data_IF_626326036494
#
_entry.id   IF_626326036494
#
_cell.length_a   1.000
_cell.length_b   1.000
_cell.length_c   1.000
_cell.angle_alpha   90.00
_cell.angle_beta   90.00
_cell.angle_gamma   90.00
#
_symmetry.space_group_name_H-M   'P 1'
#
loop_
_entity.id
_entity.type
_entity.pdbx_description
1 polymer ?
#
# COMPACT_ATOMS: atom_id res chain seq x y z
N UNK A 1 -5.76 62.95 1.15
CA UNK A 1 -5.95 61.92 1.59
C UNK A 1 -5.55 60.71 0.70
N UNK A 2 -4.28 60.28 1.14
CA UNK A 2 -3.77 59.35 -0.02
C UNK A 2 -4.48 57.98 -0.10
N UNK A 3 -4.94 58.04 -0.77
CA UNK A 3 -5.79 56.55 -1.17
C UNK A 3 -4.48 55.53 -1.65
N UNK A 4 -3.48 55.55 -1.84
CA UNK A 4 -1.82 54.79 -1.88
C UNK A 4 -1.93 53.78 -0.68
N UNK A 5 -2.21 54.25 0.74
CA UNK A 5 -1.85 53.82 1.85
C UNK A 5 -2.89 52.22 2.10
N UNK A 6 -3.97 52.62 1.28
CA UNK A 6 -5.08 51.26 1.38
C UNK A 6 -4.67 50.34 0.80
N UNK A 7 -3.38 50.43 -0.53
CA UNK A 7 -3.71 49.55 -1.30
C UNK A 7 -2.51 48.96 -0.33
N UNK A 8 -1.84 49.48 0.85
CA UNK A 8 -0.65 48.20 0.86
C UNK A 8 -0.69 47.07 1.93
N UNK A 9 -1.99 46.73 2.09
CA UNK A 9 -2.77 45.55 2.68
C UNK A 9 -2.95 44.84 1.55
N UNK A 10 -3.36 45.12 0.64
CA UNK A 10 -3.32 44.43 -0.57
C UNK A 10 -2.41 43.82 -1.45
N UNK A 11 -1.48 44.67 -1.42
CA UNK A 11 -0.52 44.47 -1.99
C UNK A 11 0.73 43.33 -1.08
N UNK A 12 0.63 43.61 -0.19
CA UNK A 12 0.88 42.07 1.25
C UNK A 12 0.70 41.38 0.79
N UNK A 13 -1.26 40.99 0.85
CA UNK A 13 -1.47 39.99 0.80
C UNK A 13 -1.57 39.00 -1.03
N UNK A 14 -1.25 39.66 -1.70
CA UNK A 14 -1.11 39.01 -2.47
C UNK A 14 0.84 38.48 -3.36
N UNK A 15 1.62 39.81 -2.23
CA UNK A 15 3.01 38.95 -2.37
C UNK A 15 3.15 37.97 -1.82
N UNK A 16 2.50 37.91 -0.65
CA UNK A 16 2.32 36.95 0.24
C UNK A 16 1.75 35.55 -0.43
N UNK A 17 0.79 35.62 -1.06
CA UNK A 17 -0.04 34.13 -1.91
C UNK A 17 0.80 34.13 -2.69
N UNK A 18 1.87 34.89 -3.48
CA UNK A 18 2.57 34.49 -5.03
C UNK A 18 4.34 34.18 -4.82
N UNK A 19 4.32 34.19 -3.02
CA UNK A 19 5.62 33.90 -2.67
C UNK A 19 5.45 32.38 -2.03
N UNK A 20 4.49 32.42 -1.59
CA UNK A 20 4.15 30.85 -1.02
C UNK A 20 3.67 30.12 -2.00
N UNK A 21 3.38 30.10 -3.20
CA UNK A 21 2.97 29.47 -4.52
C UNK A 21 4.04 29.08 -4.95
N UNK A 22 5.19 30.65 -5.04
CA UNK A 22 6.66 29.73 -5.70
C UNK A 22 6.90 28.26 -4.69
N UNK A 23 7.32 28.78 -3.24
CA UNK A 23 8.26 27.83 -2.27
C UNK A 23 7.32 26.45 -2.76
N UNK A 24 6.07 26.37 -2.84
CA UNK A 24 5.44 24.94 -3.13
C UNK A 24 5.57 24.07 -4.16
N UNK A 25 5.99 25.13 -5.56
CA UNK A 25 6.49 24.39 -6.58
C UNK A 25 7.88 23.91 -6.48
N UNK A 26 8.81 24.61 -5.39
CA UNK A 26 10.27 24.42 -4.98
C UNK A 26 10.15 23.49 -4.50
N UNK A 27 9.47 23.32 -3.43
CA UNK A 27 9.55 21.74 -2.21
C UNK A 27 9.07 20.73 -3.33
N UNK A 28 7.78 20.79 -3.97
CA UNK A 28 7.73 19.71 -5.18
C UNK A 28 8.93 19.20 -5.78
N UNK A 29 9.19 20.16 -6.44
CA UNK A 29 10.52 19.34 -7.14
C UNK A 29 11.74 19.14 -6.14
N UNK A 30 12.02 19.90 -5.16
CA UNK A 30 13.31 18.95 -4.29
C UNK A 30 13.02 17.93 -3.49
N UNK A 31 11.55 17.50 -3.64
CA UNK A 31 10.94 16.22 -3.16
C UNK A 31 11.17 15.02 -4.08
N UNK A 32 11.22 15.70 -5.63
CA UNK A 32 11.39 14.59 -6.95
C UNK A 32 12.59 14.55 -6.65
N UNK A 33 13.59 15.67 -6.70
CA UNK A 33 15.20 14.73 -6.52
C UNK A 33 15.70 14.07 -5.14
N UNK A 34 14.67 14.23 -4.09
CA UNK A 34 14.79 13.01 -3.20
C UNK A 34 14.01 11.88 -3.36
N UNK A 35 14.04 11.64 -4.32
CA UNK A 35 12.57 10.59 -4.73
C UNK A 35 13.15 9.06 -4.31
N UNK A 36 14.69 9.23 -3.95
CA UNK A 36 15.34 8.04 -3.64
C UNK A 36 15.29 7.62 -1.82
N UNK A 37 15.59 8.93 -1.39
CA UNK A 37 15.09 8.37 -0.03
C UNK A 37 13.95 8.66 0.64
N UNK A 38 13.12 9.07 -0.04
CA UNK A 38 11.37 9.09 0.60
C UNK A 38 11.06 8.00 -0.07
N UNK A 39 11.56 6.93 -1.40
CA UNK A 39 11.15 5.89 -1.61
C UNK A 39 11.47 4.64 -0.56
N UNK A 40 13.03 4.96 0.03
CA UNK A 40 13.44 3.96 0.96
C UNK A 40 12.78 4.09 2.44
N UNK A 41 12.63 5.41 2.67
CA UNK A 41 11.40 5.61 3.59
C UNK A 41 9.91 5.56 3.86
N UNK A 42 9.50 5.14 2.87
CA UNK A 42 7.95 5.10 2.77
C UNK A 42 8.27 3.08 2.65
N UNK A 43 8.95 2.64 1.26
CA UNK A 43 9.64 1.27 1.74
C UNK A 43 9.58 1.04 3.34
N UNK A 44 10.09 1.13 4.00
CA UNK A 44 10.82 1.16 5.03
C UNK A 44 9.73 1.07 6.28
N UNK A 45 8.84 2.30 6.30
CA UNK A 45 7.81 2.45 6.97
C UNK A 45 6.40 1.67 6.63
N UNK A 46 5.87 1.41 4.96
CA UNK A 46 5.35 0.15 4.35
C UNK A 46 5.16 -1.08 4.95
N UNK A 47 6.95 -1.54 4.58
CA UNK A 47 7.06 -3.11 5.18
C UNK A 47 6.90 -3.14 6.66
N UNK A 48 7.02 -2.64 7.63
CA UNK A 48 6.91 -2.41 8.83
C UNK A 48 5.61 -2.37 9.50
N UNK A 49 4.73 -1.57 8.53
CA UNK A 49 3.44 -1.05 9.41
C UNK A 49 2.15 -1.78 8.57
N UNK A 50 2.37 -2.00 7.35
CA UNK A 50 0.95 -2.40 5.77
C UNK A 50 1.29 -3.35 5.58
N UNK A 51 2.11 -4.16 5.61
CA UNK A 51 2.10 -5.69 5.21
C UNK A 51 3.14 -6.69 6.47
N UNK A 52 2.08 -6.55 7.14
CA UNK A 52 2.04 -7.60 8.46
C UNK A 52 1.94 -9.15 8.03
N UNK A 53 3.14 -9.58 7.10
CA UNK A 53 3.18 -11.06 7.13
C UNK A 53 2.01 -11.80 8.31
N UNK A 54 2.24 -11.48 9.37
CA UNK A 54 1.75 -12.02 10.64
C UNK A 54 0.00 -11.78 10.10
N UNK A 55 -0.44 -10.85 9.54
CA UNK A 55 -1.93 -11.14 9.15
C UNK A 55 -2.08 -11.52 8.02
N UNK A 56 -1.14 -11.75 7.20
CA UNK A 56 -1.63 -12.86 5.45
C UNK A 56 -1.40 -14.15 6.08
N UNK A 57 -0.45 -14.19 7.14
CA UNK A 57 -0.43 -15.95 7.28
C UNK A 57 -1.68 -16.51 8.61
N UNK A 58 -2.07 -15.57 9.44
CA UNK A 58 -3.51 -15.52 9.87
C UNK A 58 -4.84 -15.78 9.30
N UNK A 59 -4.64 -14.82 8.27
CA UNK A 59 -5.88 -14.76 7.43
C UNK A 59 -5.56 -16.58 6.33
N UNK A 60 -4.32 -16.42 6.22
CA UNK A 60 -4.45 -17.94 5.33
C UNK A 60 -4.38 -19.07 5.69
N UNK A 61 -4.26 -19.28 7.72
CA UNK A 61 -4.57 -20.48 8.33
C UNK A 61 -5.47 -20.64 9.08
N UNK A 62 -6.22 -19.44 9.01
CA UNK A 62 -7.70 -19.56 9.37
C UNK A 62 -8.34 -20.73 8.78
N UNK A 63 -8.92 -21.70 9.66
CA UNK A 63 -9.57 -22.79 9.40
C UNK A 63 -10.87 -22.39 8.40
N UNK A 64 -11.58 -21.40 8.43
CA UNK A 64 -12.66 -20.71 7.57
C UNK A 64 -12.41 -20.77 6.51
N UNK A 65 -10.89 -20.06 6.17
CA UNK A 65 -10.66 -19.97 4.86
C UNK A 65 -9.96 -21.81 4.10
N UNK A 66 -9.44 -22.29 4.64
CA UNK A 66 -9.34 -23.74 4.45
C UNK A 66 -9.82 -24.00 3.72
N UNK A 67 -11.49 -24.44 4.71
CA UNK A 67 -12.32 -24.96 4.53
C UNK A 67 -13.60 -24.13 2.90
N UNK A 68 -12.55 -23.50 2.59
CA UNK A 68 -13.21 -23.21 0.71
C UNK A 68 -12.85 -23.48 0.40
N UNK A 69 -11.30 -24.12 0.22
CA UNK A 69 -10.09 -24.56 -0.69
C UNK A 69 -10.47 -25.70 -0.46
N UNK A 70 -10.70 -26.61 0.87
CA UNK A 70 -11.09 -27.92 1.02
C UNK A 70 -11.44 -28.94 -0.32
N UNK A 71 -12.96 -28.57 -0.73
CA UNK A 71 -13.94 -28.95 -1.78
C UNK A 71 -13.06 -29.06 -2.67
N UNK A 72 -12.27 -28.40 -3.41
CA UNK A 72 -11.41 -28.30 -4.92
C UNK A 72 -10.62 -29.44 -4.50
N UNK A 73 -9.86 -29.46 -3.28
CA UNK A 73 -8.45 -30.50 -2.82
C UNK A 73 -9.54 -31.95 -2.67
N UNK A 74 -10.60 -31.96 -2.35
CA UNK A 74 -11.49 -33.52 -2.44
C UNK A 74 -11.51 -34.13 -3.61
N UNK A 75 -12.22 -33.20 -4.52
CA UNK A 75 -12.74 -33.44 -5.91
C UNK A 75 -11.35 -33.35 -6.75
N UNK A 76 -9.82 -33.23 -6.51
CA UNK A 76 -9.00 -33.96 -7.01
C UNK A 76 -8.25 -34.87 -6.44
N UNK A 77 -8.52 -35.01 -4.92
CA UNK A 77 -8.10 -36.81 -4.42
C UNK A 77 -9.27 -37.57 -4.78
N UNK A 78 -10.83 -37.57 -4.94
CA UNK A 78 -11.42 -38.25 -5.91
C UNK A 78 -11.17 -38.50 -6.98
N UNK A 79 -10.69 -38.17 -8.20
CA UNK A 79 -10.14 -38.34 -9.53
C UNK A 79 -8.66 -38.83 -9.22
N UNK A 80 -7.41 -38.51 -8.53
CA UNK A 80 -6.86 -39.38 -8.19
C UNK A 80 -6.91 -40.83 -7.63
N UNK A 81 -7.80 -40.81 -6.96
CA UNK A 81 -7.83 -42.43 -6.20
C UNK A 81 -8.90 -43.18 -7.47
N UNK A 82 -9.69 -43.01 -8.07
CA UNK A 82 -10.33 -43.54 -9.04
C UNK A 82 -9.91 -43.31 -10.47
N UNK A 83 -9.15 -42.69 -10.96
CA UNK A 83 -8.49 -42.77 -12.49
C UNK A 83 -6.99 -42.85 -12.29
N UNK A 84 -6.45 -41.96 -11.59
CA UNK A 84 -5.25 -41.89 -11.83
C UNK A 84 -4.07 -43.09 -10.96
N UNK A 85 -4.63 -43.63 -9.50
CA UNK A 85 -4.52 -44.87 -9.21
C UNK A 85 -4.58 -46.07 -9.90
N UNK A 86 -5.77 -46.00 -10.35
CA UNK A 86 -6.32 -47.01 -11.60
C UNK A 86 -5.63 -47.40 -12.61
N UNK A 87 -4.88 -46.32 -13.35
CA UNK A 87 -3.75 -46.71 -14.09
C UNK A 87 -2.89 -46.62 -13.83
N UNK A 88 -2.41 -46.08 -12.85
CA UNK A 88 -0.54 -46.32 -12.43
C UNK A 88 -0.06 -47.53 -11.25
N UNK A 89 -1.53 -48.42 -11.13
CA UNK A 89 -1.72 -49.38 -10.27
C UNK A 89 -2.54 -49.90 -10.39
N UNK A 90 -2.59 -51.08 -11.56
CA UNK A 90 -3.67 -52.01 -11.92
C UNK A 90 -3.97 -52.71 -11.17
N UNK A 91 -2.85 -53.27 -10.65
CA UNK A 91 -3.09 -54.86 -9.59
C UNK A 91 -4.19 -54.21 -8.46
N UNK A 92 -3.54 -53.14 -7.99
CA UNK A 92 -4.52 -52.66 -7.06
C UNK A 92 -5.61 -52.35 -7.10
N UNK A 93 -5.75 -51.36 -7.68
CA UNK A 93 -7.17 -51.30 -8.72
C UNK A 93 -8.67 -51.82 -8.21
N UNK A 94 -7.96 -53.28 -8.70
CA UNK A 94 -8.90 -54.39 -8.59
C UNK A 94 -9.63 -54.71 -6.93
N UNK A 95 -8.61 -54.59 -6.25
CA UNK A 95 -8.84 -54.27 -4.83
C UNK A 95 -9.58 -53.45 -3.60
N UNK A 96 -9.65 -52.24 -4.51
CA UNK A 96 -10.36 -50.86 -4.39
C UNK A 96 -11.55 -50.92 -4.74
N UNK A 97 -12.83 -51.24 -3.94
CA UNK A 97 -13.31 -50.39 -4.67
C UNK A 97 -14.30 -48.96 -3.71
N UNK A 98 -14.87 -48.97 -3.59
CA UNK A 98 -15.90 -47.29 -3.83
C UNK A 98 -15.63 -46.99 -2.24
N UNK A 99 -16.24 -48.21 -1.58
CA UNK A 99 -15.99 -48.27 -0.23
C UNK A 99 -14.67 -47.94 0.46
N UNK A 100 -13.72 -48.24 -0.23
CA UNK A 100 -12.18 -48.37 0.49
C UNK A 100 -11.50 -47.05 -0.29
N UNK A 101 -11.79 -46.67 -1.57
CA UNK A 101 -11.86 -45.22 -1.64
C UNK A 101 -12.28 -44.21 -1.21
N UNK A 102 -13.59 -43.96 -0.60
CA UNK A 102 -14.18 -42.93 0.59
C UNK A 102 -13.35 -43.07 1.57
N UNK A 103 -13.60 -44.43 2.29
CA UNK A 103 -12.45 -44.12 3.50
C UNK A 103 -11.20 -43.77 3.03
N UNK A 104 -10.30 -43.72 2.31
CA UNK A 104 -9.02 -43.60 1.98
C UNK A 104 -9.38 -42.17 2.09
N UNK A 105 -10.04 -41.41 1.17
CA UNK A 105 -10.38 -39.83 0.87
C UNK A 105 -10.39 -39.37 2.31
N UNK A 106 -11.63 -40.33 3.33
CA UNK A 106 -11.75 -39.64 4.91
C UNK A 106 -10.45 -39.29 5.44
N UNK A 107 -9.54 -40.37 5.13
CA UNK A 107 -8.47 -40.43 6.31
C UNK A 107 -7.31 -39.25 5.46
N UNK A 108 -7.35 -39.10 4.00
CA UNK A 108 -6.40 -37.81 3.66
C UNK A 108 -7.09 -36.84 3.85
N UNK A 109 -8.21 -36.38 3.96
CA UNK A 109 -8.71 -35.15 4.34
C UNK A 109 -8.94 -34.63 5.23
N UNK A 110 -9.00 -35.64 6.76
CA UNK A 110 -8.81 -36.00 7.81
C UNK A 110 -7.39 -35.44 8.20
N UNK A 111 -5.66 -35.95 7.55
CA UNK A 111 -4.95 -35.79 7.73
C UNK A 111 -4.52 -34.33 6.61
N UNK A 112 -5.06 -33.99 5.45
CA UNK A 112 -5.07 -32.89 5.26
C UNK A 112 -5.35 -31.20 6.15
N UNK A 113 -6.23 -31.63 6.87
CA UNK A 113 -6.94 -30.29 7.57
C UNK A 113 -5.87 -30.11 8.68
N UNK A 114 -5.49 -31.20 9.25
CA UNK A 114 -4.04 -31.11 10.29
C UNK A 114 -2.36 -30.72 9.72
N UNK A 115 -2.33 -31.22 8.17
CA UNK A 115 -1.07 -30.43 8.05
C UNK A 115 -0.73 -29.10 7.49
N UNK A 116 -2.31 -28.57 6.27
CA UNK A 116 -2.54 -28.11 5.92
C UNK A 116 -2.24 -26.50 6.22
N UNK A 117 -2.52 -26.00 7.73
CA UNK A 117 -2.34 -25.12 8.48
C UNK A 117 -0.70 -24.81 8.64
N UNK A 118 -0.14 -25.71 8.74
CA UNK A 118 1.49 -25.73 8.67
C UNK A 118 2.22 -25.32 7.84
N UNK A 119 2.03 -26.24 6.97
CA UNK A 119 2.50 -25.96 5.59
C UNK A 119 2.17 -24.84 4.73
N UNK A 120 0.90 -23.83 4.54
CA UNK A 120 1.03 -22.45 4.59
C UNK A 120 1.47 -21.70 5.36
N UNK A 121 1.55 -21.99 6.68
CA UNK A 121 2.35 -21.25 8.00
C UNK A 121 3.96 -21.22 7.00
N UNK A 122 4.72 -22.21 6.90
CA UNK A 122 5.91 -22.45 6.76
C UNK A 122 6.25 -21.93 5.25
N UNK A 123 5.04 -21.58 4.21
CA UNK A 123 5.40 -21.16 3.29
C UNK A 123 5.18 -19.53 2.77
N UNK A 124 4.50 -18.86 3.72
CA UNK A 124 4.54 -17.63 4.04
C UNK A 124 5.64 -17.53 4.78
N UNK A 125 6.16 -17.56 5.60
CA UNK A 125 7.39 -17.77 6.39
C UNK A 125 8.70 -17.74 5.62
N UNK A 126 8.77 -18.54 4.71
CA UNK A 126 9.74 -18.38 3.31
C UNK A 126 9.49 -17.01 2.65
N UNK A 127 7.95 -17.47 1.98
CA UNK A 127 7.90 -16.00 1.39
C UNK A 127 9.04 -14.52 1.91
N UNK A 128 8.21 -14.62 3.53
CA UNK A 128 8.76 -12.96 4.38
C UNK A 128 10.10 -13.13 4.32
N UNK A 129 10.68 -14.39 3.94
CA UNK A 129 12.25 -14.50 4.54
C UNK A 129 13.08 -13.86 2.76
N UNK A 130 12.37 -14.75 1.92
CA UNK A 130 12.73 -13.87 0.13
C UNK A 130 12.55 -13.32 -0.80
N UNK A 131 11.38 -12.56 0.26
CA UNK A 131 10.60 -11.17 -0.62
C UNK A 131 11.02 -9.75 0.22
N UNK A 132 11.87 -9.61 -0.21
CA UNK A 132 12.72 -8.29 -0.08
C UNK A 132 11.64 -7.17 -0.29
N UNK A 133 10.60 -6.75 0.59
CA UNK A 133 9.37 -5.85 0.42
C UNK A 133 9.82 -4.27 0.25
N UNK A 134 10.46 -4.00 0.75
CA UNK A 134 11.32 -2.64 0.39
C UNK A 134 11.90 -2.43 -0.73
N UNK A 135 12.85 -3.41 -1.15
CA UNK A 135 13.39 -3.29 -2.58
C UNK A 135 12.23 -3.11 -3.85
N UNK A 136 11.13 -4.38 -3.84
CA UNK A 136 10.02 -4.26 -4.59
C UNK A 136 9.66 -2.83 -4.37
N UNK A 137 9.29 -1.96 -3.05
CA UNK A 137 8.62 -1.04 -3.28
C UNK A 137 9.80 0.20 -3.90
N UNK A 138 10.95 0.31 -3.09
CA UNK A 138 11.34 1.18 -3.82
C UNK A 138 11.76 1.16 -5.11
N UNK A 139 11.77 0.21 -6.21
CA UNK A 139 12.01 -0.13 -7.47
C UNK A 139 10.91 0.45 -8.13
N UNK A 140 9.67 0.18 -7.35
CA UNK A 140 7.90 0.63 -8.37
C UNK A 140 8.28 2.03 -8.06
N UNK A 141 8.59 2.70 -7.21
CA UNK A 141 8.53 4.15 -7.05
C UNK A 141 9.82 4.71 -7.65
N UNK A 142 11.01 4.12 -7.85
CA UNK A 142 11.91 4.71 -8.99
C UNK A 142 11.53 4.18 -10.37
N UNK A 143 10.57 3.51 -10.38
CA UNK A 143 10.33 2.95 -11.65
C UNK A 143 9.40 4.32 -12.47
N UNK A 144 8.59 4.70 -12.00
CA UNK A 144 7.52 5.84 -12.58
C UNK A 144 8.26 7.25 -12.89
N UNK A 145 7.44 7.46 -13.78
CA UNK A 145 7.68 8.70 -14.99
C UNK A 145 7.62 9.82 -13.40
N UNK A 146 8.44 10.70 -14.29
CA UNK A 146 8.90 12.17 -12.80
C UNK A 146 7.48 13.03 -13.11
N UNK A 147 6.81 12.47 -14.42
CA UNK A 147 5.46 13.55 -14.88
C UNK A 147 4.69 12.77 -13.83
N UNK A 148 4.14 11.25 -13.82
CA UNK A 148 3.19 10.92 -13.41
C UNK A 148 3.64 11.15 -11.40
N UNK A 149 4.63 10.81 -11.02
CA UNK A 149 5.09 10.93 -9.44
C UNK A 149 4.60 12.70 -9.11
N UNK A 150 4.85 13.42 -9.59
CA UNK A 150 4.43 14.83 -9.45
C UNK A 150 3.24 15.05 -9.61
N UNK A 151 2.36 14.13 -10.37
CA UNK A 151 0.68 14.35 -10.53
C UNK A 151 -0.05 13.62 -9.93
N UNK A 152 0.33 12.60 -9.21
CA UNK A 152 -0.03 11.93 -8.14
C UNK A 152 0.67 12.68 -6.76
N UNK A 153 1.39 12.88 -6.42
CA UNK A 153 1.63 14.24 -5.07
C UNK A 153 1.15 15.35 -5.45
N UNK A 154 1.20 15.48 -6.40
CA UNK A 154 0.01 17.12 -6.58
C UNK A 154 -1.33 16.89 -5.74
N UNK A 155 -2.03 15.71 -6.57
CA UNK A 155 -3.46 15.39 -6.44
C UNK A 155 -3.25 14.99 -4.99
N UNK A 156 -2.46 14.30 -4.61
CA UNK A 156 -2.70 13.78 -2.87
C UNK A 156 -2.54 15.07 -2.48
N UNK A 157 -1.75 16.16 -2.23
CA UNK A 157 -1.00 16.86 -1.66
C UNK A 157 -2.23 18.65 -1.82
N UNK A 158 -3.11 18.64 -2.86
CA UNK A 158 -4.03 19.65 -2.76
C UNK A 158 -4.89 20.11 -2.37
N UNK A 159 -4.97 19.49 -0.69
CA UNK A 159 -6.24 20.16 0.10
C UNK A 159 -5.14 20.53 1.29
N UNK A 160 -4.02 20.62 1.13
CA UNK A 160 -2.99 20.92 2.40
C UNK A 160 -2.47 22.54 1.58
N UNK A 161 -1.94 22.28 0.06
CA UNK A 161 -1.12 22.68 -0.58
C UNK A 161 -2.00 24.28 -0.83
N UNK A 162 -3.63 23.99 -0.80
CA UNK A 162 -4.91 24.71 -1.04
C UNK A 162 -4.61 25.74 0.40
N UNK A 163 -4.37 24.94 1.71
CA UNK A 163 -4.51 25.97 2.84
C UNK A 163 -3.27 26.47 3.32
N UNK A 164 -2.42 25.77 2.75
CA UNK A 164 -0.95 26.64 2.98
C UNK A 164 -1.15 28.07 2.22
N UNK A 165 -1.18 28.13 0.77
CA UNK A 165 -1.79 29.01 -0.11
C UNK A 165 -2.70 30.13 0.79
N UNK A 166 -3.30 30.17 1.24
CA UNK A 166 -4.53 30.90 1.87
C UNK A 166 -3.65 31.34 2.71
N UNK A 167 -3.19 30.70 3.93
CA UNK A 167 -2.01 30.82 5.01
C UNK A 167 -1.23 32.06 4.41
N UNK A 168 -0.45 31.93 3.42
CA UNK A 168 0.41 32.59 2.93
C UNK A 168 -0.66 34.17 2.27
N UNK A 169 -1.85 34.41 1.77
CA UNK A 169 -2.39 35.65 1.42
C UNK A 169 -2.75 36.42 3.42
N UNK A 170 -3.36 35.64 3.99
CA UNK A 170 -3.71 36.27 5.20
C UNK A 170 -2.47 36.46 6.10
N UNK A 171 -1.58 35.91 5.88
CA UNK A 171 -0.21 36.44 6.76
C UNK A 171 0.26 37.57 5.97
N UNK A 172 -0.10 37.57 4.44
CA UNK A 172 0.50 38.96 3.73
C UNK A 172 -0.72 40.04 4.31
N UNK A 173 -1.73 39.88 4.57
CA UNK A 173 -2.61 40.57 4.73
C UNK A 173 -2.56 41.15 5.83
N UNK A 174 -2.28 40.15 7.15
CA UNK A 174 -1.78 40.90 8.61
C UNK A 174 -0.73 42.09 8.58
N UNK A 175 0.54 41.82 7.95
CA UNK A 175 1.61 41.86 7.58
C UNK A 175 1.54 43.50 7.06
N UNK A 176 0.85 43.48 6.03
CA UNK A 176 0.17 44.96 5.11
C UNK A 176 -0.60 45.85 6.24
N UNK A 177 -1.72 44.99 6.75
CA UNK A 177 -2.45 46.26 8.19
C UNK A 177 -1.48 46.61 8.88
N UNK A 178 -1.00 45.73 9.62
CA UNK A 178 0.29 46.29 10.80
C UNK A 178 1.22 47.59 9.71
N UNK A 179 1.52 46.83 8.71
CA UNK A 179 2.38 48.74 7.62
C UNK A 179 1.85 49.77 7.82
N UNK A 180 0.11 49.42 7.46
CA UNK A 180 -0.18 50.70 7.50
C UNK A 180 -0.75 51.23 9.03
N UNK A 181 -1.34 50.24 9.80
CA UNK A 181 -1.30 51.02 11.04
C UNK A 181 0.17 52.05 11.68
N UNK A 182 1.53 51.21 11.23
CA UNK A 182 2.59 52.17 11.79
C UNK A 182 3.15 52.87 10.90
N UNK A 183 3.22 52.66 9.46
CA UNK A 183 2.98 54.31 8.81
C UNK A 183 1.91 55.37 9.21
N UNK A 184 0.16 55.16 9.41
CA UNK A 184 -0.46 56.33 9.79
C UNK A 184 0.04 56.85 11.38
N UNK A 185 0.40 55.76 12.63
CA UNK A 185 1.28 56.31 13.50
C UNK A 185 2.23 57.20 13.61
N UNK A 186 3.13 56.50 12.66
CA UNK A 186 4.77 57.52 12.50
C UNK A 186 4.47 58.94 11.45
#
# INVERSE_FOLDING_TARGET
>A
MNTWLLLTPLIAAVTGWILNSIAIRFMLRSLLQRRRQMAEQVAGLVSEKIFSFEQVEQQITDPANIEKVLPEVEAHIDHFLRVKLSTAMPMISMFIGDKTINQLKEVFMTELRLLFPSLLSNYVQTLKKDTDIQQIITSRIMGLNDVMLQSKLRTLLAPQLRMFRITGAVTGFIIGGIQLLVFVIA
#
